data_IF_083314306348
#
_entry.id   IF_083314306348
#
_cell.length_a   1.000
_cell.length_b   1.000
_cell.length_c   1.000
_cell.angle_alpha   90.00
_cell.angle_beta   90.00
_cell.angle_gamma   90.00
#
_symmetry.space_group_name_H-M   'P 1'
#
loop_
_entity.id
_entity.type
_entity.pdbx_description
1 polymer ?
#
# COMPACT_ATOMS: atom_id res chain seq x y z
N UNK A 1 30.05 15.91 20.16
CA UNK A 1 29.67 15.47 19.21
C UNK A 1 30.40 14.30 19.92
N UNK A 2 29.19 12.83 19.77
CA UNK A 2 29.50 11.60 19.93
C UNK A 2 28.27 10.70 20.26
N UNK A 3 26.92 11.05 19.87
CA UNK A 3 25.69 9.98 19.91
C UNK A 3 25.00 9.37 19.27
N UNK A 4 25.02 9.62 17.83
CA UNK A 4 24.49 9.21 16.50
C UNK A 4 25.37 7.99 15.99
N UNK A 5 25.80 7.17 16.49
CA UNK A 5 26.40 5.69 15.68
C UNK A 5 26.20 4.88 16.63
N UNK A 6 24.66 4.44 17.40
CA UNK A 6 24.37 3.06 18.19
C UNK A 6 23.71 2.51 17.83
N UNK A 7 22.40 3.21 16.95
CA UNK A 7 20.90 2.68 16.59
C UNK A 7 21.33 2.22 15.06
N UNK A 8 22.28 1.50 14.78
CA UNK A 8 22.69 1.48 13.08
C UNK A 8 23.20 -0.35 12.90
N UNK A 9 23.35 -1.28 14.21
CA UNK A 9 23.85 -2.46 14.28
C UNK A 9 22.67 -3.81 14.99
N UNK A 10 21.81 -3.63 15.05
CA UNK A 10 20.92 -4.51 15.30
C UNK A 10 20.21 -5.46 14.49
N UNK A 11 20.16 -4.83 13.05
CA UNK A 11 19.18 -5.41 12.41
C UNK A 11 19.94 -5.97 11.16
N UNK A 12 21.41 -7.27 11.71
CA UNK A 12 21.62 -8.01 10.76
C UNK A 12 21.62 -9.42 12.25
N UNK A 13 20.22 -10.07 11.35
CA UNK A 13 20.68 -11.67 11.46
C UNK A 13 19.05 -12.20 11.85
N UNK A 14 18.56 -12.19 10.34
CA UNK A 14 17.77 -13.71 9.76
C UNK A 14 17.66 -13.26 8.49
N UNK A 15 18.92 -13.39 7.82
CA UNK A 15 18.27 -13.22 6.36
C UNK A 15 18.69 -15.35 6.00
N UNK A 16 17.31 -15.78 6.48
CA UNK A 16 16.49 -16.35 5.44
C UNK A 16 16.57 -15.95 4.17
N UNK A 17 17.03 -16.46 3.02
CA UNK A 17 16.91 -16.08 1.59
C UNK A 17 15.76 -16.68 1.23
N UNK A 18 15.04 -16.12 1.02
CA UNK A 18 13.20 -16.18 0.48
C UNK A 18 13.23 -15.42 -0.46
N UNK A 19 13.43 -15.32 -1.66
CA UNK A 19 12.82 -14.86 -3.23
C UNK A 19 11.69 -14.97 -3.51
N UNK A 20 11.29 -13.58 -4.07
CA UNK A 20 9.71 -13.45 -3.90
C UNK A 20 9.18 -14.10 -5.37
N UNK A 21 8.93 -15.57 -5.07
CA UNK A 21 8.15 -16.53 -6.01
C UNK A 21 7.84 -17.88 -4.86
N UNK A 22 6.88 -17.49 -4.64
CA UNK A 22 5.50 -18.68 -4.18
C UNK A 22 6.27 -19.19 -2.48
N UNK A 23 6.77 -18.40 -1.57
CA UNK A 23 7.18 -18.85 -0.38
C UNK A 23 6.93 -18.37 0.81
N UNK A 24 6.79 -16.98 0.85
CA UNK A 24 7.00 -16.03 2.38
C UNK A 24 5.48 -15.85 2.99
N UNK A 25 4.80 -16.40 3.04
CA UNK A 25 3.70 -16.58 4.15
C UNK A 25 4.09 -16.63 5.97
N UNK A 26 5.16 -17.43 6.32
CA UNK A 26 5.66 -17.46 7.26
C UNK A 26 6.53 -16.51 8.14
N UNK A 27 7.28 -15.52 7.29
CA UNK A 27 8.38 -14.34 7.98
C UNK A 27 7.34 -13.15 7.71
N UNK A 28 6.15 -12.59 7.11
CA UNK A 28 5.86 -11.16 7.14
C UNK A 28 5.11 -11.08 8.63
N UNK A 29 4.42 -11.91 9.18
CA UNK A 29 4.12 -11.77 11.08
C UNK A 29 4.86 -11.17 11.96
N UNK A 30 6.29 -11.74 11.76
CA UNK A 30 7.28 -11.45 12.93
C UNK A 30 8.19 -10.40 12.74
N UNK A 31 8.21 -9.82 11.29
CA UNK A 31 8.66 -8.40 10.50
C UNK A 31 7.39 -7.50 10.78
N UNK A 32 6.21 -7.66 10.74
CA UNK A 32 5.20 -6.56 10.62
C UNK A 32 5.50 -5.94 12.82
N UNK A 33 5.65 -7.67 13.57
CA UNK A 33 5.45 -7.22 14.91
C UNK A 33 7.13 -5.95 15.34
N UNK A 34 7.69 -6.46 14.84
CA UNK A 34 9.13 -5.41 14.84
C UNK A 34 9.24 -4.72 14.35
N UNK A 35 8.75 -4.45 12.93
CA UNK A 35 8.28 -3.25 12.63
C UNK A 35 7.42 -2.04 13.59
N UNK A 36 6.25 -2.99 13.95
CA UNK A 36 5.22 -1.78 14.47
C UNK A 36 5.82 -1.87 16.15
N UNK A 37 6.28 -2.38 16.59
CA UNK A 37 7.33 -1.70 17.53
C UNK A 37 8.30 -0.96 17.68
N UNK A 38 8.98 -0.37 16.40
CA UNK A 38 10.09 0.23 15.79
C UNK A 38 9.44 1.54 15.97
N UNK A 39 7.69 1.36 15.36
CA UNK A 39 7.51 3.04 14.72
C UNK A 39 6.02 3.61 16.14
N UNK A 40 6.01 2.37 16.75
CA UNK A 40 4.89 2.46 17.14
C UNK A 40 4.99 2.62 19.03
N UNK A 41 4.11 3.31 20.00
CA UNK A 41 3.58 2.65 21.08
C UNK A 41 2.55 1.72 21.02
N UNK A 42 3.17 0.72 21.92
CA UNK A 42 1.33 -0.32 22.46
C UNK A 42 -0.14 0.74 22.41
N UNK A 43 0.20 1.65 22.38
CA UNK A 43 -1.37 2.42 22.31
C UNK A 43 -1.95 2.80 20.91
N UNK A 44 -0.61 2.22 20.15
CA UNK A 44 -0.65 2.92 18.89
C UNK A 44 -0.37 4.79 17.96
N UNK A 45 -0.01 5.35 19.43
CA UNK A 45 0.86 6.28 18.61
C UNK A 45 1.98 6.30 18.21
N UNK A 46 2.67 7.18 17.39
CA UNK A 46 4.21 6.90 16.91
C UNK A 46 5.01 7.38 18.34
N UNK A 47 6.07 6.81 18.24
CA UNK A 47 7.36 6.99 19.35
C UNK A 47 7.88 8.33 18.81
N UNK A 48 8.27 9.18 19.95
CA UNK A 48 9.05 10.41 19.67
C UNK A 48 9.81 9.77 18.27
N UNK A 49 9.68 11.04 17.36
CA UNK A 49 10.53 11.17 15.67
C UNK A 49 10.21 9.94 15.00
N UNK A 50 9.27 9.03 15.49
CA UNK A 50 9.52 8.12 14.72
C UNK A 50 8.69 7.97 13.53
N UNK A 51 7.42 9.41 13.37
CA UNK A 51 6.76 9.92 12.10
C UNK A 51 7.28 10.24 11.04
N UNK A 52 8.54 10.84 11.24
CA UNK A 52 9.42 11.36 10.05
C UNK A 52 10.02 10.29 9.20
N UNK A 53 10.56 8.91 10.24
CA UNK A 53 11.39 7.67 9.58
C UNK A 53 10.32 6.95 8.76
N UNK A 54 9.14 6.95 9.51
CA UNK A 54 7.95 6.02 8.79
C UNK A 54 7.64 6.54 7.50
N UNK A 55 7.27 7.99 7.56
CA UNK A 55 7.16 8.83 6.33
C UNK A 55 8.70 8.59 5.54
N UNK A 56 9.41 8.81 5.54
CA UNK A 56 10.45 8.55 4.62
C UNK A 56 10.44 7.12 3.56
N UNK A 57 10.63 5.86 5.03
CA UNK A 57 10.38 4.74 5.22
C UNK A 57 9.45 3.83 3.66
N UNK A 58 7.95 4.76 3.56
CA UNK A 58 6.99 4.73 2.91
C UNK A 58 6.67 5.46 1.58
N UNK A 59 7.73 6.55 1.70
CA UNK A 59 8.10 7.30 0.70
C UNK A 59 6.67 8.71 0.68
N UNK A 60 6.19 8.80 1.84
CA UNK A 60 5.12 9.90 2.01
C UNK A 60 5.39 10.86 2.31
N UNK A 61 4.99 11.95 1.16
CA UNK A 61 5.39 13.07 0.79
C UNK A 61 5.09 13.56 2.12
N UNK A 62 5.47 14.92 2.29
CA UNK A 62 5.37 16.04 3.40
C UNK A 62 4.15 16.43 3.52
N UNK A 63 3.17 16.59 2.26
CA UNK A 63 1.48 16.95 2.07
C UNK A 63 0.61 16.37 2.38
N UNK A 64 1.28 14.72 2.59
CA UNK A 64 0.70 13.98 2.68
C UNK A 64 0.76 13.38 4.57
N UNK A 65 1.37 14.18 5.20
CA UNK A 65 1.32 14.10 6.53
C UNK A 65 0.17 14.07 7.63
N UNK A 66 -1.30 14.92 7.23
CA UNK A 66 -2.13 14.87 7.97
C UNK A 66 -3.01 13.40 7.37
N UNK A 67 -2.77 12.99 6.25
CA UNK A 67 -3.32 11.63 5.60
C UNK A 67 -2.74 10.75 6.95
N UNK A 68 -1.53 10.78 6.64
CA UNK A 68 -1.44 9.63 7.70
C UNK A 68 -1.25 9.44 8.88
N UNK A 69 -1.88 10.71 9.67
CA UNK A 69 -1.99 11.05 10.95
C UNK A 69 -3.73 10.23 11.23
N UNK A 70 -4.47 10.52 9.86
CA UNK A 70 -5.70 10.32 10.49
C UNK A 70 -5.96 8.84 9.74
N UNK A 71 -5.10 8.06 8.88
CA UNK A 71 -4.83 6.70 8.53
C UNK A 71 -4.52 5.98 9.81
N UNK A 72 -3.35 6.00 10.81
CA UNK A 72 -2.97 5.33 11.90
C UNK A 72 -4.10 5.49 12.90
N UNK A 73 -5.09 5.94 13.05
CA UNK A 73 -6.32 6.22 14.18
C UNK A 73 -6.73 5.15 14.19
N UNK A 74 -6.83 4.77 12.40
CA UNK A 74 -7.64 2.90 11.99
C UNK A 74 -6.33 2.14 12.60
N UNK A 75 -6.87 1.00 13.51
CA UNK A 75 -6.15 -0.42 13.87
C UNK A 75 -5.83 -0.61 12.31
N UNK A 76 -6.73 -1.48 11.39
CA UNK A 76 -6.59 -1.82 10.25
C UNK A 76 -5.46 -1.09 9.26
N UNK A 77 -5.74 0.13 9.00
CA UNK A 77 -5.09 1.04 8.03
C UNK A 77 -3.42 1.36 8.81
N UNK A 78 -2.96 1.24 10.26
CA UNK A 78 -1.98 1.25 10.63
C UNK A 78 -1.30 -0.32 10.44
N UNK A 79 -1.86 -1.50 10.73
CA UNK A 79 -1.48 -2.41 10.27
C UNK A 79 -0.94 -3.14 9.15
N UNK A 80 -1.95 -2.20 7.78
CA UNK A 80 -1.62 -2.27 6.62
C UNK A 80 -0.06 -1.49 6.61
N UNK A 81 -0.38 -0.72 7.48
CA UNK A 81 0.92 0.41 6.26
C UNK A 81 2.23 -0.19 7.29
N UNK A 82 2.07 -0.82 8.51
CA UNK A 82 3.41 -1.03 8.92
C UNK A 82 3.83 -2.75 8.07
N UNK A 83 2.85 -3.09 8.01
CA UNK A 83 2.65 -4.30 6.91
C UNK A 83 3.75 -4.20 5.52
N UNK A 84 3.13 -3.00 4.98
CA UNK A 84 4.03 -2.23 3.70
C UNK A 84 5.50 -2.06 4.21
N UNK A 85 5.27 -1.06 4.96
CA UNK A 85 7.16 -1.08 5.27
C UNK A 85 8.25 -2.06 6.13
N UNK A 86 7.44 -3.14 6.23
CA UNK A 86 8.00 -4.37 6.44
C UNK A 86 8.34 -4.28 5.11
N UNK A 87 7.15 -4.95 4.17
CA UNK A 87 7.60 -5.52 2.87
C UNK A 87 8.63 -4.89 2.17
N UNK A 88 8.57 -3.67 2.17
CA UNK A 88 9.78 -2.16 1.36
C UNK A 88 11.38 -2.78 1.86
N UNK A 89 11.67 -2.75 3.23
CA UNK A 89 12.65 -3.62 3.70
C UNK A 89 13.23 -4.48 3.06
N UNK A 90 12.20 -5.41 2.95
CA UNK A 90 12.49 -6.74 2.27
C UNK A 90 12.93 -6.45 0.59
N UNK A 91 12.02 -5.94 0.45
CA UNK A 91 12.06 -5.82 -1.39
C UNK A 91 13.60 -4.65 -1.42
N UNK A 92 13.97 -3.61 -0.41
CA UNK A 92 15.07 -3.35 -0.48
C UNK A 92 16.55 -3.98 -0.26
N UNK A 93 16.02 -4.94 0.86
CA UNK A 93 17.28 -5.85 1.15
C UNK A 93 17.40 -6.85 -0.09
N UNK A 94 16.76 -7.40 -0.99
CA UNK A 94 16.93 -8.25 -2.04
C UNK A 94 16.77 -7.66 -3.91
N UNK A 95 17.05 -5.77 -3.59
CA UNK A 95 17.30 -5.23 -4.64
C UNK A 95 16.19 -5.45 -5.52
N UNK A 96 15.05 -5.62 -5.13
CA UNK A 96 13.41 -5.72 -5.17
C UNK A 96 13.17 -4.38 -6.10
N UNK A 97 13.29 -3.29 -7.05
CA UNK A 97 12.60 -2.20 -6.98
C UNK A 97 11.01 -2.02 -7.29
N UNK A 98 10.80 -3.00 -7.93
CA UNK A 98 9.34 -3.41 -8.70
C UNK A 98 8.64 -3.32 -7.36
N UNK A 99 8.52 -4.05 -6.79
CA UNK A 99 8.32 -4.39 -4.78
C UNK A 99 7.93 -2.97 -3.98
N UNK A 100 9.05 -2.85 -4.11
CA UNK A 100 9.70 -1.21 -3.42
C UNK A 100 8.61 -0.20 -3.39
N UNK A 101 8.94 -0.38 -5.13
CA UNK A 101 7.73 0.92 -5.75
C UNK A 101 6.42 0.89 -5.65
N UNK A 102 5.97 -0.79 -5.72
CA UNK A 102 4.25 -1.06 -5.45
C UNK A 102 4.29 -0.84 -4.12
N UNK A 103 5.32 -1.07 -3.47
CA UNK A 103 4.61 -0.74 -2.00
C UNK A 103 4.42 0.46 -1.85
N UNK A 104 5.14 1.76 -1.94
CA UNK A 104 5.01 3.27 -1.89
C UNK A 104 3.55 3.36 -2.62
N UNK A 105 3.15 3.08 -3.76
CA UNK A 105 2.26 3.30 -4.60
C UNK A 105 0.88 2.59 -3.43
N UNK A 106 0.99 1.43 -2.91
CA UNK A 106 0.06 0.87 -2.37
C UNK A 106 -0.11 1.94 -0.66
N UNK A 107 0.98 2.40 -0.13
CA UNK A 107 1.20 3.07 0.64
C UNK A 107 -0.25 4.55 0.85
N UNK A 108 0.19 5.13 -0.77
CA UNK A 108 -0.13 6.50 -1.09
C UNK A 108 -1.94 5.86 -1.11
N UNK A 109 -2.19 4.96 -1.65
CA UNK A 109 -3.88 4.53 -1.11
C UNK A 109 -4.44 4.07 -0.43
N UNK A 110 -3.49 3.34 0.78
CA UNK A 110 -4.23 3.17 2.29
C UNK A 110 -4.22 4.67 3.01
N UNK A 111 -3.49 5.25 2.05
CA UNK A 111 -3.55 6.93 3.09
C UNK A 111 -5.14 7.74 3.14
N UNK A 112 -5.48 7.53 1.11
CA UNK A 112 -6.58 7.56 0.81
C UNK A 112 -8.23 6.97 1.32
N UNK A 113 -7.76 6.07 1.94
CA UNK A 113 -8.80 5.14 1.80
C UNK A 113 -10.50 6.27 2.71
N UNK A 114 -10.02 6.87 3.51
CA UNK A 114 -11.39 7.61 4.39
C UNK A 114 -11.82 8.60 3.28
N UNK A 115 -11.65 8.67 1.80
CA UNK A 115 -12.24 9.43 0.68
C UNK A 115 -13.02 8.34 -0.43
N UNK A 116 -12.84 7.15 0.05
CA UNK A 116 -14.23 6.15 -0.69
C UNK A 116 -15.61 6.80 -0.07
N UNK A 117 -16.31 6.43 -1.06
CA UNK A 117 -17.68 6.65 -1.23
C UNK A 117 -18.56 5.58 -0.31
N UNK A 118 -19.20 5.50 0.57
CA UNK A 118 -20.24 4.46 1.25
C UNK A 118 -21.05 4.10 0.64
N UNK A 119 -20.68 3.31 -0.10
CA UNK A 119 -21.50 2.66 -1.41
C UNK A 119 -22.24 1.23 -0.89
N UNK A 120 -23.48 1.28 -0.60
CA UNK A 120 -24.22 0.43 0.10
C UNK A 120 -25.10 -0.05 -0.95
N UNK A 121 -24.30 -0.58 -1.85
CA UNK A 121 -25.06 -1.59 -3.30
C UNK A 121 -25.61 -2.40 -3.14
N UNK A 122 -26.75 -2.91 -3.21
CA UNK A 122 -27.17 -4.49 -3.67
C UNK A 122 -26.90 -5.21 -4.81
N UNK A 123 -25.97 -4.82 -6.26
CA UNK A 123 -25.65 -5.02 -7.38
C UNK A 123 -24.20 -4.75 -7.07
N UNK A 124 -23.63 -6.12 -7.06
CA UNK A 124 -22.67 -6.15 -7.04
C UNK A 124 -21.64 -6.25 -8.42
N UNK A 125 -22.23 -5.83 -9.48
CA UNK A 125 -22.03 -5.66 -10.90
C UNK A 125 -22.07 -4.30 -11.25
N UNK A 126 -22.64 -3.21 -10.66
CA UNK A 126 -22.24 -2.02 -11.10
C UNK A 126 -20.80 -0.91 -11.11
N UNK A 127 -20.25 -1.03 -11.71
CA UNK A 127 -19.04 -0.47 -11.73
C UNK A 127 -18.39 0.17 -10.55
N UNK A 128 -19.00 1.10 -10.44
CA UNK A 128 -18.83 2.14 -8.73
C UNK A 128 -19.34 0.76 -7.73
N UNK A 129 -19.63 0.26 -7.84
CA UNK A 129 -19.54 -0.95 -6.55
C UNK A 129 -18.61 -1.72 -6.25
N UNK A 130 -17.97 -2.15 -7.86
CA UNK A 130 -17.13 -3.20 -8.49
C UNK A 130 -15.74 -2.35 -7.93
N UNK A 131 -15.65 -1.17 -8.43
CA UNK A 131 -14.74 -0.51 -8.21
C UNK A 131 -14.06 0.15 -6.37
N UNK A 132 -15.08 0.46 -5.67
CA UNK A 132 -15.05 0.62 -4.67
C UNK A 132 -14.43 -0.50 -3.94
N UNK A 133 -15.37 -1.83 -3.89
CA UNK A 133 -14.92 -3.01 -3.18
C UNK A 133 -13.01 -3.71 -3.87
N UNK A 134 -12.74 -3.23 -4.80
CA UNK A 134 -11.25 -3.27 -5.47
C UNK A 134 -10.78 -2.42 -4.47
N UNK A 135 -10.93 -0.89 -4.73
CA UNK A 135 -10.19 -0.60 -3.85
C UNK A 135 -10.06 -0.80 -2.16
N UNK A 136 -11.17 -1.13 -1.81
CA UNK A 136 -10.73 -1.59 -0.50
C UNK A 136 -10.46 -3.21 -0.31
N UNK A 137 -10.21 -4.05 -1.24
CA UNK A 137 -9.56 -5.07 -1.06
C UNK A 137 -7.81 -4.72 -1.35
N UNK A 138 -7.36 -3.69 -1.83
CA UNK A 138 -6.26 -3.75 -2.00
C UNK A 138 -6.23 -2.95 -1.22
N UNK A 139 -6.68 -1.76 -0.02
CA UNK A 139 -6.25 -1.48 1.07
C UNK A 139 -6.44 -2.33 2.10
N UNK A 140 -7.03 -3.61 2.29
CA UNK A 140 -7.09 -4.72 3.43
C UNK A 140 -5.70 -5.64 3.31
N UNK A 141 -5.32 -5.73 1.62
CA UNK A 141 -4.29 -6.97 1.11
C UNK A 141 -3.63 -7.07 0.12
N UNK A 142 -2.87 -5.52 0.55
CA UNK A 142 -2.16 -4.97 -0.42
C UNK A 142 -0.90 -5.95 -0.38
N UNK A 143 -0.15 -6.45 0.90
CA UNK A 143 0.91 -7.63 0.96
C UNK A 143 0.19 -9.14 0.29
N UNK A 144 -0.66 -9.57 0.05
CA UNK A 144 -1.24 -10.67 -0.35
C UNK A 144 -1.17 -10.41 -2.01
N UNK A 145 -1.54 -9.17 -2.54
CA UNK A 145 -1.46 -8.55 -4.00
C UNK A 145 0.44 -8.71 -4.12
N UNK A 146 0.99 -8.00 -3.42
CA UNK A 146 2.58 -7.44 -3.52
C UNK A 146 3.43 -9.13 -3.63
N UNK A 147 2.97 -10.07 -2.71
CA UNK A 147 3.45 -11.44 -2.83
C UNK A 147 3.19 -12.53 -3.85
N UNK A 148 1.62 -12.32 -4.38
CA UNK A 148 1.16 -13.41 -5.16
C UNK A 148 1.30 -12.91 -6.71
N UNK A 149 1.58 -11.74 -7.07
CA UNK A 149 1.45 -11.08 -8.12
C UNK A 149 3.21 -11.46 -8.58
N UNK A 150 3.58 -11.56 -9.93
CA UNK A 150 4.36 -11.83 -11.11
C UNK A 150 5.35 -10.24 -10.80
N UNK A 151 6.17 -10.16 -11.44
CA UNK A 151 6.71 -9.06 -11.30
C UNK A 151 6.21 -7.88 -12.34
N UNK A 152 5.69 -8.60 -13.60
CA UNK A 152 4.80 -7.49 -14.49
C UNK A 152 3.86 -7.41 -14.33
N UNK A 153 3.47 -8.10 -13.24
CA UNK A 153 1.37 -7.53 -12.85
C UNK A 153 1.88 -6.62 -11.48
N UNK A 154 3.04 -6.56 -10.53
CA UNK A 154 3.24 -5.58 -9.74
C UNK A 154 3.26 -3.93 -10.50
N UNK A 155 4.36 -4.17 -11.59
CA UNK A 155 4.03 -3.07 -12.08
C UNK A 155 3.32 -2.46 -12.66
N UNK A 156 2.61 -3.24 -13.41
CA UNK A 156 1.35 -3.25 -14.05
C UNK A 156 0.62 -2.70 -13.15
N UNK A 157 0.30 -2.94 -11.54
CA UNK A 157 -0.50 -2.40 -10.56
C UNK A 157 -0.32 -1.29 -10.26
N UNK A 158 1.38 -1.41 -10.02
CA UNK A 158 1.92 0.47 -9.55
C UNK A 158 1.52 1.16 -10.54
N UNK A 159 1.47 1.06 -12.25
CA UNK A 159 1.19 2.32 -12.78
C UNK A 159 -0.61 2.55 -12.83
N UNK A 160 -1.01 1.57 -12.23
CA UNK A 160 -2.46 2.14 -11.81
C UNK A 160 -2.42 2.98 -10.57
N UNK A 161 -2.15 2.25 -9.53
CA UNK A 161 -2.21 2.86 -8.37
C UNK A 161 -1.62 4.56 -8.42
N UNK A 162 -0.39 4.58 -9.22
CA UNK A 162 0.57 5.84 -9.31
C UNK A 162 -0.34 7.00 -10.25
N UNK A 163 -1.10 6.94 -11.48
CA UNK A 163 -2.12 7.23 -12.06
C UNK A 163 -2.97 7.88 -11.35
N UNK A 164 -3.71 6.74 -10.12
CA UNK A 164 -4.75 7.13 -9.56
C UNK A 164 -4.51 8.44 -8.40
N UNK A 165 -3.08 7.81 -7.67
CA UNK A 165 -2.93 9.14 -7.36
C UNK A 165 -2.44 10.67 -7.55
N UNK A 166 -2.15 10.68 -8.84
CA UNK A 166 -2.22 11.41 -9.69
C UNK A 166 -3.82 12.29 -10.03
N UNK A 167 -4.70 11.12 -10.24
CA UNK A 167 -6.15 11.76 -10.46
C UNK A 167 -6.79 12.34 -9.50
N UNK A 168 -6.84 11.71 -8.29
CA UNK A 168 -7.14 12.27 -6.94
C UNK A 168 -6.13 13.25 -6.43
N UNK A 169 -4.83 13.64 -6.74
CA UNK A 169 -4.68 15.21 -6.23
C UNK A 169 -5.00 16.19 -7.32
N UNK A 170 -4.99 16.27 -8.74
CA UNK A 170 -5.41 16.89 -9.80
C UNK A 170 -7.17 17.13 -10.09
N UNK A 171 -7.20 15.80 -10.22
CA UNK A 171 -9.08 16.08 -10.12
C UNK A 171 -9.98 17.01 -9.41
N UNK A 172 -10.53 17.77 -9.66
CA UNK A 172 -11.55 18.74 -8.98
C UNK A 172 -13.12 18.24 -9.28
N UNK A 173 -13.29 17.29 -9.83
CA UNK A 173 -14.44 16.26 -9.77
C UNK A 173 -14.84 14.85 -10.01
N UNK A 174 -15.09 13.87 -9.57
CA UNK A 174 -15.03 12.86 -10.15
C UNK A 174 -15.10 12.34 -8.60
N UNK A 175 -16.03 10.76 -8.44
CA UNK A 175 -15.82 9.99 -7.31
C UNK A 175 -14.97 9.30 -7.24
N UNK A 176 -13.67 8.82 -6.09
CA UNK A 176 -13.20 8.06 -6.41
C UNK A 176 -12.79 6.84 -6.85
N UNK A 177 -14.19 6.66 -6.89
CA UNK A 177 -14.09 4.67 -7.98
C UNK A 177 -14.25 5.25 -8.97
N UNK A 178 -14.56 6.86 -9.55
CA UNK A 178 -14.82 6.71 -10.77
C UNK A 178 -12.95 7.48 -11.44
N UNK A 179 -12.27 7.90 -10.73
CA UNK A 179 -10.70 7.89 -10.56
C UNK A 179 -10.22 6.46 -10.76
N UNK A 180 -10.54 5.83 -9.69
CA UNK A 180 -9.81 4.40 -10.10
C UNK A 180 -9.65 3.79 -11.40
N UNK A 181 -10.83 3.93 -12.05
CA UNK A 181 -11.48 3.20 -13.19
C UNK A 181 -10.67 3.68 -14.36
N UNK A 182 -11.11 5.12 -14.20
CA UNK A 182 -10.02 6.23 -14.82
C UNK A 182 -8.30 5.33 -15.10
N UNK A 183 -8.23 5.83 -13.75
CA UNK A 183 -6.39 5.37 -14.00
C UNK A 183 -6.17 4.16 -14.46
N UNK A 184 -7.22 3.20 -14.61
CA UNK A 184 -7.00 1.68 -14.78
C UNK A 184 -7.34 1.76 -16.44
N UNK A 185 -7.88 2.68 -17.37
CA UNK A 185 -8.06 2.84 -18.54
C UNK A 185 -6.96 3.95 -18.96
N UNK A 186 -6.51 4.78 -18.40
CA UNK A 186 -5.36 5.74 -19.01
C UNK A 186 -4.16 4.51 -18.76
N UNK A 187 -3.48 4.14 -17.65
CA UNK A 187 -2.61 2.90 -17.39
C UNK A 187 -2.21 2.12 -18.40
N UNK A 188 -3.81 1.64 -18.69
CA UNK A 188 -3.43 0.23 -19.41
C UNK A 188 -4.19 0.57 -21.02
N UNK A 189 -4.43 1.47 -21.55
CA UNK A 189 -4.81 1.80 -22.83
C UNK A 189 -6.42 0.96 -23.12
N UNK A 190 -7.26 0.84 -22.41
CA UNK A 190 -8.34 -0.22 -22.51
C UNK A 190 -9.50 0.61 -22.23
N UNK A 191 -10.55 0.12 -22.78
CA UNK A 191 -11.77 1.33 -22.83
C UNK A 191 -12.51 0.85 -20.84
N UNK A 192 -13.72 1.49 -20.79
CA UNK A 192 -14.08 1.47 -19.20
C UNK A 192 -14.65 0.30 -19.00
N UNK A 193 -15.31 -0.42 -20.19
CA UNK A 193 -15.97 -1.81 -19.83
C UNK A 193 -14.61 -2.40 -19.79
N UNK A 194 -13.54 -2.90 -19.82
CA UNK A 194 -12.44 -3.45 -19.49
C UNK A 194 -11.56 -2.92 -18.25
N UNK A 195 -11.67 -1.76 -18.29
CA UNK A 195 -11.33 -1.33 -17.20
C UNK A 195 -12.35 -1.79 -15.77
N UNK A 196 -13.22 -2.24 -15.60
CA UNK A 196 -14.64 -2.70 -14.95
C UNK A 196 -14.06 -4.18 -14.75
N UNK A 197 -13.96 -4.76 -16.16
CA UNK A 197 -12.97 -6.07 -15.88
C UNK A 197 -12.01 -6.40 -14.98
N UNK A 198 -11.36 -5.22 -15.28
CA UNK A 198 -9.84 -5.87 -14.51
C UNK A 198 -10.35 -5.34 -12.94
N UNK A 199 -10.65 -4.17 -12.74
CA UNK A 199 -11.21 -4.01 -11.39
C UNK A 199 -12.12 -4.77 -10.50
N UNK A 200 -12.86 -5.76 -11.32
CA UNK A 200 -13.80 -7.21 -11.00
C UNK A 200 -12.54 -8.01 -10.25
N UNK A 201 -11.38 -8.22 -11.75
CA UNK A 201 -10.34 -8.89 -11.15
C UNK A 201 -9.47 -8.88 -9.79
N UNK A 202 -9.62 -7.12 -9.52
CA UNK A 202 -8.37 -6.49 -8.38
C UNK A 202 -9.74 -7.07 -7.11
N UNK A 203 -10.81 -6.89 -6.93
CA UNK A 203 -11.84 -7.54 -5.82
C UNK A 203 -11.70 -8.48 -5.79
N UNK A 204 -11.52 -9.71 -6.83
CA UNK A 204 -11.91 -10.87 -7.01
C UNK A 204 -10.27 -11.85 -6.53
N UNK A 205 -9.23 -11.08 -6.93
CA UNK A 205 -7.52 -11.73 -6.70
C UNK A 205 -7.37 -11.70 -5.12
N UNK A 206 -6.87 -12.44 -4.26
CA UNK A 206 -6.66 -12.66 -3.02
C UNK A 206 -7.73 -13.75 -2.77
#
# INVERSE_FOLDING_TARGET
MKKAFLLGMAFVTVVSSQSFAGGTAKGFPEYKGVTANHYFKKDGEFKPGAKEAFSEKLNIAAEKSQLLDTAVKSKEKRDTLVMLAAAKEVAISQKDTVTADAVDASAALVLRGAMLSKIEGKNAEDPMVVANHAIKKIEAKAEEILTQFGPAERASYKEVLVEFDKLVSTSKSGSYEELFLQAIMNSRGVTRDKAVEIAKKLRDCV
#
